data_IF_342640263700
#
_entry.id   IF_342640263700
#
_cell.length_a   1.000
_cell.length_b   1.000
_cell.length_c   1.000
_cell.angle_alpha   90.00
_cell.angle_beta   90.00
_cell.angle_gamma   90.00
#
_symmetry.space_group_name_H-M   'P 1'
#
loop_
_entity.id
_entity.type
_entity.pdbx_description
1 polymer ?
#
# COMPACT_ATOMS: atom_id res chain seq x y z
N UNK A 1 -10.35 -3.84 9.20
CA UNK A 1 -9.40 -4.55 9.24
C UNK A 1 -10.11 -5.97 8.71
N UNK A 2 -9.97 -6.65 7.88
CA UNK A 2 -10.00 -8.15 7.42
C UNK A 2 -8.85 -8.87 8.01
N UNK A 3 -9.41 -10.41 8.23
CA UNK A 3 -8.96 -11.50 9.10
C UNK A 3 -7.63 -10.70 10.30
N UNK A 4 -8.33 -10.57 11.23
CA UNK A 4 -7.80 -10.07 12.57
C UNK A 4 -6.86 -11.28 12.92
N UNK A 5 -7.23 -12.04 12.59
CA UNK A 5 -6.81 -13.57 13.30
C UNK A 5 -5.08 -13.93 12.73
N UNK A 6 -4.88 -13.18 11.58
CA UNK A 6 -3.87 -13.59 10.36
C UNK A 6 -2.76 -12.25 11.00
N UNK A 7 -1.28 -12.97 11.09
CA UNK A 7 -0.53 -12.31 11.28
C UNK A 7 0.43 -11.71 10.00
N UNK A 8 0.53 -10.48 10.00
CA UNK A 8 1.16 -9.50 9.03
C UNK A 8 2.71 -9.10 9.47
N UNK A 9 3.50 -9.97 8.55
CA UNK A 9 5.17 -10.04 8.59
C UNK A 9 5.38 -9.76 6.89
N UNK A 10 6.65 -8.70 6.71
CA UNK A 10 7.06 -8.23 5.41
C UNK A 10 7.65 -7.04 5.06
N UNK A 11 8.32 -7.68 4.25
CA UNK A 11 8.84 -5.85 3.96
C UNK A 11 8.03 -4.88 3.40
N UNK A 12 7.98 -3.76 3.58
CA UNK A 12 7.25 -2.23 3.21
C UNK A 12 7.36 -2.13 1.77
N UNK A 13 6.44 -2.78 0.81
CA UNK A 13 6.91 -1.62 -0.46
C UNK A 13 5.58 -0.47 -0.69
N UNK A 14 5.88 0.38 -1.15
CA UNK A 14 4.95 1.86 -0.57
C UNK A 14 4.80 2.04 -2.08
N UNK A 15 3.80 2.65 -2.30
CA UNK A 15 2.87 3.27 -3.03
C UNK A 15 2.27 4.70 -2.53
N UNK A 16 2.84 5.88 -3.12
CA UNK A 16 1.73 7.38 -2.79
C UNK A 16 1.42 7.66 -3.71
N UNK A 17 -0.17 7.80 -3.60
CA UNK A 17 -0.86 8.52 -4.12
C UNK A 17 -0.94 10.56 -3.61
N UNK A 18 -1.47 10.89 -4.60
CA UNK A 18 -2.10 12.48 -4.61
C UNK A 18 -3.24 12.83 -5.00
N UNK A 19 -4.04 13.56 -4.75
CA UNK A 19 -5.28 14.32 -5.58
C UNK A 19 -4.33 14.72 -6.89
N UNK A 20 -5.63 14.64 -8.27
CA UNK A 20 -4.72 14.50 -9.29
C UNK A 20 -5.29 16.11 -9.41
N UNK A 21 -4.52 16.56 -10.08
CA UNK A 21 -3.96 18.01 -11.04
C UNK A 21 -3.49 17.92 -12.20
N UNK A 22 -3.77 18.57 -13.24
CA UNK A 22 -3.61 18.10 -14.36
C UNK A 22 -2.16 19.36 -14.74
N UNK A 23 -1.37 19.82 -14.04
CA UNK A 23 -0.26 19.86 -13.54
C UNK A 23 0.77 18.55 -13.58
N UNK A 24 0.01 18.19 -12.07
CA UNK A 24 1.03 16.72 -11.69
C UNK A 24 0.88 15.93 -12.12
N UNK A 25 -0.39 15.26 -13.58
CA UNK A 25 -0.63 14.81 -14.30
C UNK A 25 0.34 14.89 -15.33
N UNK A 26 0.52 15.88 -16.21
CA UNK A 26 1.73 15.78 -16.58
C UNK A 26 3.32 15.56 -16.37
N UNK A 27 3.25 16.26 -15.18
CA UNK A 27 5.01 15.67 -14.82
C UNK A 27 5.10 14.40 -14.26
N UNK A 28 4.64 13.76 -14.02
CA UNK A 28 4.39 12.43 -13.75
C UNK A 28 4.30 11.75 -15.08
N UNK A 29 3.57 12.08 -15.85
CA UNK A 29 3.59 10.93 -17.62
C UNK A 29 4.92 11.21 -18.42
N UNK A 30 5.32 13.15 -18.08
CA UNK A 30 6.79 12.61 -18.75
C UNK A 30 7.36 11.90 -18.30
N UNK A 31 7.59 11.81 -16.86
CA UNK A 31 8.75 11.40 -15.86
C UNK A 31 8.60 9.52 -16.09
N UNK A 32 6.93 9.09 -17.06
CA UNK A 32 6.86 7.67 -17.01
C UNK A 32 7.48 7.63 -18.56
N UNK A 33 7.16 8.03 -19.39
CA UNK A 33 7.87 8.38 -20.92
C UNK A 33 9.44 8.38 -20.98
N UNK A 34 10.11 9.00 -19.93
CA UNK A 34 11.56 9.32 -20.05
C UNK A 34 12.21 7.72 -19.50
N UNK A 35 11.13 7.38 -18.96
CA UNK A 35 11.94 5.68 -18.06
C UNK A 35 11.07 4.58 -19.04
N UNK A 36 10.26 4.70 -20.39
CA UNK A 36 9.92 3.81 -21.01
C UNK A 36 8.73 3.06 -20.16
N UNK A 37 8.14 3.96 -19.25
CA UNK A 37 6.99 3.26 -18.70
C UNK A 37 5.55 4.06 -19.28
N UNK A 38 4.65 2.98 -19.98
CA UNK A 38 3.51 3.54 -20.97
C UNK A 38 2.77 3.99 -20.03
N UNK A 39 2.40 3.87 -18.86
CA UNK A 39 1.64 4.05 -17.86
C UNK A 39 1.70 4.27 -16.54
N UNK A 40 2.07 5.41 -15.75
CA UNK A 40 2.26 4.91 -13.92
C UNK A 40 0.92 4.76 -13.65
N UNK A 41 0.15 3.78 -13.52
CA UNK A 41 -1.25 3.69 -13.11
C UNK A 41 -0.44 2.84 -11.43
N UNK A 42 -1.87 1.99 -11.06
CA UNK A 42 -1.87 1.29 -10.07
C UNK A 42 -1.02 0.06 -9.95
N UNK A 43 -1.52 -0.22 -11.62
CA UNK A 43 -1.08 -1.76 -11.79
C UNK A 43 0.54 -1.66 -11.84
N UNK A 44 1.23 -0.84 -12.75
CA UNK A 44 2.55 -0.53 -12.20
C UNK A 44 3.31 -0.70 -10.87
N UNK A 45 2.29 -0.05 -9.91
CA UNK A 45 3.07 -0.65 -8.59
C UNK A 45 2.88 -1.99 -8.36
N UNK A 46 1.97 -2.51 -8.78
CA UNK A 46 1.59 -3.68 -8.36
C UNK A 46 2.37 -5.51 -8.60
N UNK A 47 2.65 -4.86 -10.34
CA UNK A 47 3.85 -5.61 -10.78
C UNK A 47 5.10 -5.92 -10.10
N UNK A 48 5.49 -4.72 -9.38
CA UNK A 48 6.57 -4.64 -8.66
C UNK A 48 6.90 -5.54 -7.43
N UNK A 49 5.37 -5.95 -7.26
CA UNK A 49 5.47 -6.72 -5.46
C UNK A 49 6.47 -8.22 -5.90
N UNK A 50 6.76 -8.47 -4.71
CA UNK A 50 7.61 -9.91 -4.47
C UNK A 50 6.93 -10.52 -3.39
N UNK A 51 7.77 -11.66 -3.17
CA UNK A 51 6.99 -12.55 -2.43
C UNK A 51 7.02 -11.77 -0.29
N UNK A 52 6.79 -11.73 0.68
CA UNK A 52 7.13 -11.33 1.57
C UNK A 52 6.80 -9.91 1.50
N UNK A 53 6.35 -9.27 0.43
CA UNK A 53 6.15 -7.62 0.66
C UNK A 53 4.67 -7.74 1.27
N UNK A 54 4.58 -6.59 1.91
CA UNK A 54 3.34 -5.73 2.61
C UNK A 54 3.48 -4.74 1.58
N UNK A 55 2.27 -4.44 0.95
CA UNK A 55 1.66 -3.54 0.43
C UNK A 55 1.05 -2.50 1.01
N UNK A 56 2.06 -1.35 1.40
CA UNK A 56 1.37 0.19 1.79
C UNK A 56 1.12 1.54 0.98
N UNK A 57 -0.19 1.46 0.85
CA UNK A 57 -0.74 2.90 -0.07
C UNK A 57 -1.20 3.34 0.85
N UNK A 58 -0.18 5.13 0.67
CA UNK A 58 -0.95 6.42 0.91
C UNK A 58 -1.90 7.11 0.05
N UNK A 59 -2.97 6.97 0.52
CA UNK A 59 -3.82 7.20 -0.51
C UNK A 59 -4.56 8.58 0.49
N UNK A 60 -3.96 9.16 1.39
CA UNK A 60 -3.95 10.23 1.87
C UNK A 60 -5.11 10.09 2.54
N UNK A 61 -5.56 9.23 3.29
CA UNK A 61 -6.87 8.98 4.57
C UNK A 61 -8.25 8.74 3.35
N UNK A 62 -8.68 8.94 1.84
CA UNK A 62 -9.39 8.83 1.53
C UNK A 62 -10.76 7.90 1.61
N UNK A 63 -12.04 8.16 2.25
CA UNK A 63 -12.82 7.72 2.43
C UNK A 63 -13.96 7.38 1.76
N UNK A 64 -14.13 8.17 0.62
CA UNK A 64 -15.41 8.32 -0.31
C UNK A 64 -14.75 8.81 -1.43
N UNK A 65 -14.99 8.69 -2.99
CA UNK A 65 -14.86 8.21 -3.88
C UNK A 65 -13.97 7.25 -4.78
N UNK A 66 -13.92 6.11 -4.49
CA UNK A 66 -13.17 5.10 -4.54
C UNK A 66 -12.14 4.83 -4.26
N UNK A 67 -11.13 3.37 -4.68
CA UNK A 67 -10.73 2.64 -3.81
C UNK A 67 -10.02 2.87 -5.30
N UNK A 68 -8.71 2.19 -4.79
CA UNK A 68 -7.40 1.65 -5.82
C UNK A 68 -7.44 -0.16 -6.00
N UNK A 69 -8.29 -0.83 -4.68
CA UNK A 69 -8.16 -2.17 -4.89
C UNK A 69 -9.52 -2.72 -4.54
N UNK A 70 -10.21 -3.42 -5.33
CA UNK A 70 -11.18 -4.46 -5.22
C UNK A 70 -10.69 -6.11 -5.32
N UNK A 71 -11.64 -7.03 -5.52
CA UNK A 71 -11.35 -8.01 -5.48
C UNK A 71 -10.26 -8.95 -6.36
N UNK A 72 -10.43 -8.61 -7.54
CA UNK A 72 -9.25 -8.98 -8.53
C UNK A 72 -7.91 -8.53 -8.13
N UNK A 73 -7.60 -7.17 -7.87
CA UNK A 73 -6.32 -6.97 -7.28
C UNK A 73 -6.02 -7.33 -6.45
N UNK A 74 -7.08 -7.22 -5.29
CA UNK A 74 -7.11 -8.40 -4.09
C UNK A 74 -6.33 -9.63 -4.11
N UNK A 75 -6.86 -10.16 -4.80
CA UNK A 75 -6.02 -11.64 -5.35
C UNK A 75 -4.73 -11.60 -5.95
N UNK A 76 -4.72 -10.78 -6.78
CA UNK A 76 -3.44 -10.52 -7.45
C UNK A 76 -2.32 -9.88 -6.12
N UNK A 77 -2.57 -9.17 -5.60
CA UNK A 77 -1.73 -8.94 -4.83
C UNK A 77 -1.65 -9.74 -3.67
N UNK A 78 -2.22 -10.98 -2.93
CA UNK A 78 -2.07 -12.18 -2.44
C UNK A 78 -1.06 -13.12 -3.13
N UNK A 79 -1.33 -12.87 -4.27
CA UNK A 79 -0.47 -14.25 -5.32
C UNK A 79 0.71 -13.56 -5.09
N UNK A 80 1.29 -12.43 -5.21
CA UNK A 80 2.22 -11.94 -5.98
C UNK A 80 3.05 -11.40 -4.27
N UNK A 81 2.34 -11.41 -3.28
CA UNK A 81 3.09 -11.42 -1.95
C UNK A 81 3.35 -12.38 -1.08
N UNK A 82 2.30 -13.15 -1.65
CA UNK A 82 2.14 -14.95 -0.56
C UNK A 82 1.69 -14.63 0.68
N UNK A 83 2.57 -14.45 1.32
CA UNK A 83 2.73 -14.22 2.63
C UNK A 83 2.80 -13.09 3.43
N UNK A 84 2.69 -11.67 2.69
CA UNK A 84 2.70 -10.50 2.84
C UNK A 84 1.53 -10.02 3.68
N UNK A 85 1.03 -8.59 3.36
CA UNK A 85 -0.13 -7.83 3.73
C UNK A 85 -0.33 -6.89 2.86
N UNK A 86 -1.71 -6.22 3.33
CA UNK A 86 -2.08 -5.13 2.27
C UNK A 86 -2.63 -4.33 3.50
N UNK A 87 -1.66 -2.70 3.05
CA UNK A 87 -2.51 -1.55 4.49
C UNK A 87 -2.82 -0.52 3.70
N UNK A 88 -4.16 0.42 3.52
CA UNK A 88 -4.41 1.29 2.51
C UNK A 88 -5.07 2.45 3.51
N UNK A 89 -4.08 3.29 3.76
CA UNK A 89 -4.79 4.30 4.01
C UNK A 89 -5.73 4.94 3.37
N UNK A 90 -6.73 4.71 3.14
CA UNK A 90 -7.75 4.91 2.26
C UNK A 90 -9.39 3.80 2.02
N UNK A 91 -9.82 3.67 1.04
CA UNK A 91 -10.79 3.04 1.62
C UNK A 91 -10.59 1.51 0.46
N UNK A 92 -11.62 0.73 0.57
CA UNK A 92 -11.78 -0.66 -0.38
C UNK A 92 -12.81 -0.75 -0.39
N UNK A 93 -13.05 -1.47 -1.59
CA UNK A 93 -14.28 -2.32 -2.50
C UNK A 93 -14.60 -3.62 -2.21
N UNK A 94 -15.44 -4.16 -2.62
CA UNK A 94 -15.92 -5.55 -2.82
C UNK A 94 -15.59 -6.43 -1.57
N UNK A 95 -15.97 -5.95 -0.35
CA UNK A 95 -15.15 -6.52 0.57
C UNK A 95 -15.89 -7.97 1.04
N UNK A 96 -16.86 -8.32 0.44
CA UNK A 96 -17.50 -9.76 0.37
C UNK A 96 -16.50 -10.39 -0.43
N UNK A 97 -16.23 -10.52 -0.97
CA UNK A 97 -15.17 -11.14 -2.82
C UNK A 97 -13.75 -11.37 -1.81
N UNK A 98 -13.82 -10.61 -1.17
CA UNK A 98 -12.35 -9.93 -0.71
C UNK A 98 -12.47 -11.06 0.80
N UNK A 99 -13.40 -11.04 1.08
CA UNK A 99 -13.36 -11.73 3.21
C UNK A 99 -12.95 -13.13 2.67
N UNK A 100 -13.50 -13.58 1.53
CA UNK A 100 -12.74 -15.09 0.89
C UNK A 100 -11.18 -15.57 1.20
N UNK A 101 -10.55 -14.70 1.36
CA UNK A 101 -9.13 -14.81 0.83
C UNK A 101 -8.26 -14.29 1.76
N UNK A 102 -6.96 -15.23 1.68
CA UNK A 102 -6.63 -15.18 2.72
C UNK A 102 -5.35 -14.33 2.95
N UNK A 103 -5.48 -12.79 3.15
CA UNK A 103 -4.67 -11.61 2.72
C UNK A 103 -4.50 -10.62 4.18
N UNK A 104 -4.03 -10.78 5.10
CA UNK A 104 -4.30 -9.70 6.13
C UNK A 104 -4.32 -8.43 5.32
N UNK A 105 -5.70 -7.48 5.45
CA UNK A 105 -5.70 -6.05 5.11
C UNK A 105 -5.98 -5.01 6.06
N UNK A 106 -5.45 -4.26 6.43
CA UNK A 106 -6.16 -3.13 7.35
C UNK A 106 -6.27 -1.83 5.92
N UNK A 107 -7.32 -1.02 6.37
CA UNK A 107 -8.14 0.05 5.44
C UNK A 107 -8.61 0.81 6.43
N UNK A 108 -9.28 2.03 6.01
CA UNK A 108 -10.18 2.97 6.92
C UNK A 108 -11.57 2.63 6.44
N UNK A 109 -12.05 2.38 5.30
CA UNK A 109 -13.21 2.47 5.15
C UNK A 109 -13.72 1.40 3.97
N UNK A 110 -15.04 1.39 3.90
CA UNK A 110 -15.34 0.67 2.78
C UNK A 110 -16.28 1.92 1.73
N UNK A 111 -16.21 1.69 0.35
CA UNK A 111 -16.28 2.75 -0.56
C UNK A 111 -16.70 1.85 -2.34
N UNK A 112 -17.99 1.44 -2.55
CA UNK A 112 -17.96 0.71 -3.74
C UNK A 112 -17.81 1.20 -4.93
N UNK A 113 -17.39 2.65 -5.11
CA UNK A 113 -16.90 3.77 -6.16
C UNK A 113 -15.48 3.30 -6.76
N UNK A 114 -15.25 2.68 -8.27
CA UNK A 114 -14.14 3.00 -8.48
C UNK A 114 -13.30 4.03 -7.80
N UNK A 115 -12.03 3.90 -8.28
CA UNK A 115 -10.68 5.33 -7.95
C UNK A 115 -10.98 6.07 -9.00
N UNK A 116 -11.25 7.47 -8.68
CA UNK A 116 -11.26 9.05 -9.15
C UNK A 116 -10.22 9.90 -8.00
N UNK A 117 -10.04 10.69 -8.94
CA UNK A 117 -9.03 11.86 -8.85
C UNK A 117 -8.29 12.27 -7.87
N UNK A 118 -7.64 11.30 -8.20
CA UNK A 118 -5.69 10.90 -7.60
C UNK A 118 -4.99 10.17 -8.92
N UNK A 119 -3.84 10.64 -8.45
CA UNK A 119 -2.84 10.05 -9.30
C UNK A 119 -1.74 9.55 -8.44
N UNK A 120 -1.35 8.09 -8.74
CA UNK A 120 -0.04 7.87 -8.37
C UNK A 120 0.99 8.47 -8.55
N UNK A 121 1.28 9.17 -7.73
CA UNK A 121 2.54 9.99 -7.30
C UNK A 121 4.46 9.58 -7.37
N UNK A 122 4.16 8.53 -6.69
CA UNK A 122 5.64 7.92 -6.83
C UNK A 122 4.65 5.66 -6.13
N UNK A 123 6.44 4.89 -6.52
CA UNK A 123 6.37 4.17 -5.56
C UNK A 123 7.77 3.55 -4.77
N UNK A 124 7.73 3.20 -3.94
CA UNK A 124 9.06 3.16 -3.22
C UNK A 124 10.01 4.21 -2.93
N UNK A 125 8.81 4.65 -2.13
CA UNK A 125 9.09 6.17 -1.29
C UNK A 125 8.50 6.64 -0.05
N UNK A 126 9.00 6.85 0.98
CA UNK A 126 8.27 7.21 2.42
C UNK A 126 6.73 7.57 2.15
N UNK A 127 5.83 7.36 2.91
CA UNK A 127 4.67 7.25 2.60
C UNK A 127 4.14 7.61 4.01
N UNK A 128 3.44 7.84 4.19
CA UNK A 128 1.92 8.40 5.48
C UNK A 128 1.43 7.51 5.73
N UNK A 129 1.14 6.71 6.81
CA UNK A 129 -0.05 5.64 6.67
C UNK A 129 -0.89 6.34 8.11
N UNK A 130 -1.60 6.41 8.66
CA UNK A 130 -2.41 7.55 9.63
C UNK A 130 -0.99 8.42 9.78
N UNK A 131 -0.71 8.37 11.35
CA UNK A 131 0.18 9.35 11.35
C UNK A 131 1.57 9.19 11.90
N UNK A 132 1.88 7.89 10.99
CA UNK A 132 3.17 7.13 10.51
C UNK A 132 4.20 7.28 9.63
N UNK A 133 4.92 7.54 9.56
CA UNK A 133 5.93 7.37 8.04
C UNK A 133 6.62 5.74 8.28
N UNK A 134 6.29 5.76 7.22
CA UNK A 134 6.63 4.45 6.47
C UNK A 134 7.43 4.71 5.22
N UNK A 135 8.75 3.68 5.58
CA UNK A 135 9.82 3.94 4.32
C UNK A 135 9.80 2.57 3.87
N UNK A 136 10.51 2.83 2.44
CA UNK A 136 10.79 1.65 1.72
C UNK A 136 11.41 0.69 2.11
N UNK A 137 11.12 -0.68 2.39
CA UNK A 137 11.73 -1.75 3.19
C UNK A 137 12.28 -2.14 4.58
N UNK A 138 10.75 -0.89 4.97
CA UNK A 138 11.00 -1.24 6.48
C UNK A 138 9.95 -2.03 6.86
N UNK A 139 10.94 -3.20 8.00
CA UNK A 139 10.10 -4.28 8.37
C UNK A 139 8.75 -4.01 9.16
N UNK A 140 7.65 -4.80 8.48
CA UNK A 140 6.64 -4.62 8.97
C UNK A 140 6.24 -6.03 9.95
N UNK A 141 5.98 -5.87 11.06
CA UNK A 141 5.50 -7.21 11.34
C UNK A 141 3.96 -6.73 12.58
N UNK A 142 3.11 -7.27 12.74
CA UNK A 142 2.00 -7.23 13.52
C UNK A 142 2.00 -8.50 14.10
N UNK A 143 1.41 -8.53 15.44
CA UNK A 143 0.83 -9.99 15.62
C UNK A 143 -0.62 -9.03 16.33
N UNK A 144 -1.24 -10.11 15.68
CA UNK A 144 -2.91 -9.69 15.80
C UNK A 144 -2.81 -10.21 17.22
N UNK A 145 -3.26 -9.65 18.16
CA UNK A 145 -4.23 -9.56 19.52
C UNK A 145 -4.06 -8.04 19.71
N UNK A 146 -5.40 -7.75 19.49
CA UNK A 146 -5.55 -6.54 20.13
C UNK A 146 -5.31 -6.26 22.20
N UNK A 147 -3.98 -5.12 21.77
CA UNK A 147 -3.32 -4.82 22.83
C UNK A 147 -3.72 -3.04 22.64
N UNK A 148 -4.26 -2.36 23.61
CA UNK A 148 -3.89 -0.80 23.13
C UNK A 148 -2.63 -0.07 23.38
N UNK A 149 -1.04 -0.75 23.55
CA UNK A 149 -0.23 -0.12 23.25
C UNK A 149 0.51 -0.87 22.49
N UNK A 150 0.70 0.21 21.13
CA UNK A 150 1.53 0.05 19.98
C UNK A 150 2.71 -0.12 20.76
N UNK A 151 3.95 -1.12 21.03
CA UNK A 151 4.88 -0.72 21.41
C UNK A 151 5.98 -1.08 19.58
N UNK A 152 6.67 -0.43 19.01
CA UNK A 152 7.82 -0.25 18.51
C UNK A 152 8.83 -0.79 18.49
N UNK A 153 9.23 -2.26 17.71
CA UNK A 153 10.61 -2.20 17.87
C UNK A 153 11.21 -1.76 16.49
N UNK A 154 11.84 -1.10 16.52
CA UNK A 154 12.90 -0.67 15.21
C UNK A 154 14.25 -1.62 15.69
N UNK A 155 14.70 -2.17 15.18
CA UNK A 155 16.11 -2.79 14.77
C UNK A 155 16.87 -2.00 14.24
N UNK A 156 17.72 -0.89 14.74
CA UNK A 156 18.39 0.00 13.83
C UNK A 156 19.03 -1.34 12.94
N UNK A 157 19.65 -0.69 11.59
CA UNK A 157 20.29 -1.45 11.17
C UNK A 157 21.70 -0.94 11.50
N UNK A 158 23.04 -1.20 11.53
CA UNK A 158 24.14 -0.86 12.20
C UNK A 158 24.79 -0.23 10.96
N UNK A 159 24.60 0.90 10.71
CA UNK A 159 25.14 2.09 10.00
C UNK A 159 26.47 2.31 10.23
N UNK A 160 28.00 1.78 10.33
CA UNK A 160 28.86 2.13 10.23
C UNK A 160 29.38 2.78 9.02
N UNK A 161 29.29 4.22 8.97
CA UNK A 161 30.19 5.05 8.23
C UNK A 161 31.47 4.63 8.09
N UNK A 162 31.77 4.98 6.89
CA UNK A 162 33.30 5.06 6.44
C UNK A 162 34.09 6.04 6.84
N UNK A 163 35.18 6.07 7.30
CA UNK A 163 36.36 7.15 7.58
C UNK A 163 36.58 7.38 6.12
#
# INVERSE_FOLDING_TARGET
>A
MLHPEMKMAGRAFTMAFMRARADLDQVVMAKAREKGIPSLNNQYGFDMLQPGDVLAVDLYGKKVGGTIVGDNLFYYIMKATQAGGLVVDGALRDLDGIAGMALPCYYRSADPSWITGVTLAAVNVPVRIGNVTVRPATLWSEIARASPSFRRRTRRPSWTAPT
#
